data_IF_549482478427
#
_entry.id   IF_549482478427
#
_cell.length_a   1.000
_cell.length_b   1.000
_cell.length_c   1.000
_cell.angle_alpha   90.00
_cell.angle_beta   90.00
_cell.angle_gamma   90.00
#
_symmetry.space_group_name_H-M   'P 1'
#
loop_
_entity.id
_entity.type
_entity.pdbx_description
1 polymer ?
#
# COMPACT_ATOMS: atom_id res chain seq x y z
N UNK A 1 7.45 27.40 12.60
CA UNK A 1 7.59 27.90 11.79
C UNK A 1 8.27 26.76 10.83
N UNK A 2 8.66 25.48 11.61
CA UNK A 2 8.70 23.80 10.06
C UNK A 2 8.13 23.86 9.58
N UNK A 3 6.62 24.32 9.91
CA UNK A 3 5.53 23.47 9.16
C UNK A 3 5.13 24.65 7.52
N UNK A 4 5.58 26.20 8.27
CA UNK A 4 5.73 26.60 6.96
C UNK A 4 6.51 26.52 5.83
N UNK A 5 8.28 26.18 6.61
CA UNK A 5 9.05 25.73 5.66
C UNK A 5 9.15 24.39 4.65
N UNK A 6 8.30 23.37 5.57
CA UNK A 6 7.77 22.49 4.64
C UNK A 6 7.35 22.57 3.48
N UNK A 7 6.19 23.42 3.43
CA UNK A 7 5.33 23.67 2.20
C UNK A 7 6.06 24.63 1.35
N UNK A 8 6.93 25.45 1.48
CA UNK A 8 7.93 26.13 0.69
C UNK A 8 8.47 25.12 0.06
N UNK A 9 9.86 24.49 0.87
CA UNK A 9 10.29 23.00 -0.25
C UNK A 9 9.32 22.38 -0.58
N UNK A 10 8.08 21.91 -0.61
CA UNK A 10 7.33 21.69 -1.38
C UNK A 10 6.21 22.27 -2.61
N UNK A 11 6.56 23.57 -2.90
CA UNK A 11 6.22 24.33 -3.78
C UNK A 11 5.05 24.99 -4.09
N UNK A 12 4.14 25.03 -2.35
CA UNK A 12 3.10 24.88 -2.02
C UNK A 12 2.60 26.13 -2.12
N UNK A 13 3.62 26.87 -1.63
CA UNK A 13 3.04 28.47 -1.20
C UNK A 13 3.94 29.30 -2.51
N UNK A 14 2.74 30.57 -2.84
CA UNK A 14 3.07 31.06 -4.01
C UNK A 14 2.49 32.45 -3.57
N UNK A 15 3.16 33.57 -3.80
CA UNK A 15 2.96 34.85 -4.32
C UNK A 15 1.63 35.08 -4.77
N UNK A 16 1.15 36.43 -4.87
CA UNK A 16 -0.11 37.37 -5.42
C UNK A 16 0.23 36.93 -7.17
N UNK A 17 1.46 36.90 -7.79
CA UNK A 17 1.47 36.32 -8.37
C UNK A 17 1.46 35.29 -9.19
N UNK A 18 1.47 34.43 -8.89
CA UNK A 18 1.57 32.56 -8.76
C UNK A 18 3.13 32.44 -8.84
N UNK A 19 3.95 33.07 -8.24
CA UNK A 19 5.21 32.32 -8.09
C UNK A 19 5.52 31.48 -7.21
N UNK A 20 5.94 30.49 -7.12
CA UNK A 20 6.53 29.72 -5.99
C UNK A 20 7.62 30.21 -4.76
N UNK A 21 6.88 30.56 -3.75
CA UNK A 21 7.96 30.82 -2.33
C UNK A 21 9.11 30.07 -2.40
N UNK A 22 10.55 30.32 -2.15
CA UNK A 22 11.56 29.28 -1.89
C UNK A 22 11.15 29.97 0.03
N UNK A 23 11.77 28.92 0.69
CA UNK A 23 12.45 28.54 2.29
C UNK A 23 12.71 30.54 2.77
N UNK A 24 13.60 31.37 1.95
CA UNK A 24 14.39 32.25 2.61
C UNK A 24 13.17 33.40 1.62
N UNK A 25 12.26 32.86 0.82
CA UNK A 25 11.87 34.29 0.01
C UNK A 25 10.94 35.67 1.42
N UNK A 26 10.97 37.05 1.08
CA UNK A 26 10.03 37.66 1.58
C UNK A 26 9.09 37.83 0.53
N UNK A 27 7.85 37.28 1.15
CA UNK A 27 6.44 37.87 0.45
C UNK A 27 6.27 38.76 1.12
N UNK A 28 5.33 39.66 -0.35
CA UNK A 28 4.78 41.17 -0.10
C UNK A 28 3.25 40.59 -0.21
N UNK A 29 2.58 41.57 0.51
CA UNK A 29 0.71 40.80 -0.08
C UNK A 29 0.29 39.41 0.22
N UNK A 30 -0.61 39.16 -0.50
CA UNK A 30 -1.22 37.53 -0.08
C UNK A 30 -0.80 36.88 -0.42
N UNK A 31 -0.79 35.77 0.48
CA UNK A 31 0.00 34.24 -0.09
C UNK A 31 -1.05 33.30 -0.16
N UNK A 32 -0.78 32.59 -1.65
CA UNK A 32 -1.53 31.69 -1.61
C UNK A 32 -1.08 30.31 -1.38
N UNK A 33 -1.67 29.15 -0.57
CA UNK A 33 -1.41 28.02 -0.31
C UNK A 33 -2.20 27.02 -0.93
N UNK A 34 -1.13 26.28 -2.20
CA UNK A 34 -1.79 24.72 -3.03
C UNK A 34 -2.35 24.14 -1.50
N UNK A 35 -3.57 23.90 -0.82
CA UNK A 35 -3.81 23.09 -0.06
C UNK A 35 -4.80 21.63 -1.17
N UNK A 36 -4.35 20.46 -0.80
CA UNK A 36 -5.13 19.45 -1.28
C UNK A 36 -6.83 19.22 -1.18
N UNK A 37 -7.23 19.56 -2.35
CA UNK A 37 -8.80 19.42 -2.18
C UNK A 37 -9.37 18.18 -2.23
N UNK A 38 -10.01 17.57 -1.09
CA UNK A 38 -10.76 16.38 -0.83
C UNK A 38 -12.02 16.55 -1.81
N UNK A 39 -11.68 15.14 -2.72
CA UNK A 39 -13.11 14.26 -3.47
C UNK A 39 -13.32 12.80 -3.24
N UNK A 40 -13.95 13.12 -2.02
CA UNK A 40 -14.70 11.72 -1.64
C UNK A 40 -15.52 11.06 -2.81
N UNK A 41 -15.57 9.67 -2.98
CA UNK A 41 -16.25 8.91 -3.65
C UNK A 41 -17.29 8.08 -3.47
N UNK A 42 -16.80 7.74 -1.66
CA UNK A 42 -18.14 7.57 -0.85
C UNK A 42 -17.70 6.13 0.04
N UNK A 43 -16.72 5.77 -0.12
CA UNK A 43 -15.93 4.72 0.76
C UNK A 43 -16.61 4.99 2.33
N UNK A 44 -16.92 3.75 2.90
CA UNK A 44 -17.21 3.59 4.30
C UNK A 44 -16.08 3.25 4.69
N UNK A 45 -15.91 3.02 6.16
CA UNK A 45 -15.67 2.43 6.97
C UNK A 45 -16.19 1.25 7.23
N UNK A 46 -15.31 -0.44 7.01
CA UNK A 46 -16.21 -1.47 7.35
C UNK A 46 -16.14 -1.85 9.04
N UNK A 47 -14.93 -0.95 9.92
CA UNK A 47 -15.13 -1.24 11.11
C UNK A 47 -15.15 -0.02 11.69
N UNK A 48 -15.50 0.91 12.94
CA UNK A 48 -15.10 2.05 13.14
C UNK A 48 -15.25 2.25 14.92
N UNK A 49 -14.73 2.85 15.50
CA UNK A 49 -15.11 3.44 17.37
C UNK A 49 -14.76 4.62 17.15
N UNK A 50 -14.62 5.18 18.84
CA UNK A 50 -14.18 7.01 18.99
C UNK A 50 -12.94 6.92 18.24
N UNK A 51 -11.66 6.15 18.32
CA UNK A 51 -10.25 6.20 18.81
C UNK A 51 -9.92 6.36 16.90
N UNK A 52 -10.38 4.96 16.35
CA UNK A 52 -10.33 4.30 14.85
C UNK A 52 -11.03 3.84 14.15
N UNK A 53 -10.47 3.96 13.15
CA UNK A 53 -11.56 3.22 11.75
C UNK A 53 -10.84 2.12 11.13
N UNK A 54 -11.40 1.30 10.21
CA UNK A 54 -10.90 0.30 9.11
C UNK A 54 -11.41 0.36 7.90
N UNK A 55 -10.67 0.87 6.98
CA UNK A 55 -11.50 0.48 5.31
C UNK A 55 -11.29 -0.55 4.96
N UNK A 56 -11.37 -0.96 3.83
CA UNK A 56 -11.51 -2.09 2.84
C UNK A 56 -10.98 -1.35 1.74
N UNK A 57 -9.61 -1.38 1.33
CA UNK A 57 -8.90 -0.18 0.52
C UNK A 57 -9.13 -0.91 -0.82
N UNK A 58 -9.38 -0.16 -2.24
CA UNK A 58 -9.48 -0.87 -3.01
C UNK A 58 -8.27 -0.82 -3.51
N UNK A 59 -7.92 -1.99 -4.43
CA UNK A 59 -6.39 -1.95 -5.46
C UNK A 59 -6.63 -0.56 -6.25
N UNK A 60 -5.77 -0.28 -6.64
CA UNK A 60 -5.34 1.14 -7.66
C UNK A 60 -5.38 2.13 -6.81
N UNK A 61 -6.03 2.50 -5.35
CA UNK A 61 -5.75 3.30 -4.95
C UNK A 61 -4.58 3.84 -4.10
N UNK A 62 -4.08 5.13 -3.99
CA UNK A 62 -3.05 5.43 -2.78
C UNK A 62 -3.46 5.52 -1.76
N UNK A 63 -2.88 5.28 -0.68
CA UNK A 63 -3.52 4.85 0.86
C UNK A 63 -3.36 6.74 1.30
N UNK A 64 -2.37 7.09 0.98
CA UNK A 64 -2.44 8.94 0.82
C UNK A 64 -1.90 9.79 -0.05
N UNK A 65 -2.04 10.79 -0.32
CA UNK A 65 -1.57 11.85 -1.50
C UNK A 65 -0.11 11.85 -1.53
N UNK A 66 0.17 11.20 -2.43
CA UNK A 66 1.68 11.28 -2.78
C UNK A 66 2.06 11.50 -4.07
N UNK A 67 2.67 12.22 -4.69
CA UNK A 67 3.41 12.83 -5.99
C UNK A 67 2.62 13.99 -6.56
N UNK A 68 3.02 14.33 -7.65
CA UNK A 68 2.22 15.95 -8.37
C UNK A 68 0.77 14.93 -9.21
N UNK A 69 0.33 13.98 -9.64
CA UNK A 69 -0.42 13.55 -10.06
C UNK A 69 -1.61 12.98 -9.26
N UNK A 70 -1.72 12.80 -8.46
CA UNK A 70 -2.74 12.20 -7.22
C UNK A 70 -4.15 12.70 -7.42
N UNK A 71 -4.66 12.34 -8.72
CA UNK A 71 -5.95 12.50 -8.03
C UNK A 71 -6.97 12.05 -7.34
N UNK A 72 -6.79 10.84 -6.43
CA UNK A 72 -7.49 10.63 -5.28
C UNK A 72 -6.72 9.64 -4.56
N UNK A 73 -7.18 9.80 -3.30
CA UNK A 73 -6.34 8.47 -2.01
C UNK A 73 -7.51 8.34 -1.69
N UNK A 74 -7.12 7.46 -0.35
CA UNK A 74 -7.91 6.97 0.80
C UNK A 74 -8.19 8.30 2.00
N UNK A 75 -7.01 9.31 1.56
CA UNK A 75 -7.10 10.43 2.39
C UNK A 75 -8.67 10.70 1.97
N UNK A 76 -9.17 11.11 0.63
CA UNK A 76 -10.10 12.55 0.58
C UNK A 76 -11.55 11.75 1.72
N UNK A 77 -11.44 10.39 1.55
CA UNK A 77 -12.59 9.73 2.76
C UNK A 77 -12.20 9.79 3.83
N UNK A 78 -11.34 10.02 4.37
CA UNK A 78 -11.16 9.93 5.73
C UNK A 78 -11.09 11.65 6.41
N UNK A 79 -10.82 12.11 5.40
CA UNK A 79 -10.62 13.81 5.82
C UNK A 79 -12.50 14.22 5.85
N UNK A 80 -12.84 13.86 4.92
CA UNK A 80 -14.27 13.74 4.45
C UNK A 80 -15.11 13.27 5.75
N UNK A 81 -15.14 12.31 6.48
CA UNK A 81 -15.55 11.90 7.38
C UNK A 81 -15.08 12.12 8.70
N UNK A 82 -13.92 12.25 9.00
CA UNK A 82 -13.05 12.58 10.31
C UNK A 82 -12.34 13.33 10.54
N UNK A 83 -12.42 14.62 9.70
CA UNK A 83 -11.35 15.69 9.43
C UNK A 83 -10.12 15.56 9.46
N UNK A 84 -9.61 16.92 9.09
CA UNK A 84 -7.69 17.07 8.95
C UNK A 84 -6.76 16.00 9.90
N UNK A 85 -7.35 16.02 10.95
CA UNK A 85 -6.05 15.41 12.41
C UNK A 85 -6.54 13.86 11.70
N UNK A 86 -7.67 13.08 10.93
CA UNK A 86 -7.37 11.73 11.03
C UNK A 86 -6.24 11.28 10.07
N UNK A 87 -5.80 10.31 10.28
CA UNK A 87 -4.75 9.75 9.38
C UNK A 87 -4.71 8.55 9.22
N UNK A 88 -4.25 7.76 8.41
CA UNK A 88 -3.59 6.39 8.50
C UNK A 88 -2.36 5.81 9.54
N UNK A 89 -2.66 4.64 9.72
CA UNK A 89 -1.66 4.50 10.75
C UNK A 89 -0.36 3.73 10.48
N UNK A 90 -0.85 2.80 8.98
CA UNK A 90 -0.13 2.08 8.16
C UNK A 90 -0.01 2.01 6.85
N UNK A 91 0.60 1.72 5.99
CA UNK A 91 0.21 1.76 4.86
C UNK A 91 0.44 0.52 3.62
N UNK A 92 -0.32 0.30 3.01
CA UNK A 92 -0.75 -0.48 1.50
C UNK A 92 -0.19 0.13 0.54
N UNK A 93 0.54 -0.62 0.01
CA UNK A 93 1.20 -0.38 -1.97
C UNK A 93 -0.33 0.40 -2.49
N UNK A 94 -0.32 1.13 -3.60
CA UNK A 94 -1.51 1.47 -4.68
C UNK A 94 -1.96 0.43 -4.70
N UNK A 95 -1.83 -0.85 -5.77
CA UNK A 95 -1.92 -1.80 -6.11
C UNK A 95 -2.71 -3.18 -5.01
N UNK A 96 -2.20 -3.06 -3.65
CA UNK A 96 -2.43 -3.90 -2.75
C UNK A 96 -3.93 -2.92 -2.14
N UNK A 97 -4.86 -4.09 -2.22
CA UNK A 97 -6.04 -4.11 -2.15
C UNK A 97 -6.51 -4.31 -0.27
N UNK A 98 -7.32 -4.28 0.58
CA UNK A 98 -8.15 -4.91 1.64
C UNK A 98 -7.91 -3.75 2.95
N UNK A 99 -7.46 -4.43 4.22
CA UNK A 99 -7.88 -4.02 5.80
C UNK A 99 -6.77 -2.96 5.85
N UNK A 100 -6.33 -1.69 6.16
CA UNK A 100 -6.06 -0.47 6.37
C UNK A 100 -6.16 0.18 7.44
N UNK A 101 -5.79 0.31 8.39
CA UNK A 101 -6.47 0.83 10.01
C UNK A 101 -5.95 2.48 9.77
N UNK A 102 -6.90 3.35 10.32
CA UNK A 102 -7.03 4.84 9.99
C UNK A 102 -7.01 5.46 11.89
N UNK A 103 -6.36 6.29 12.63
CA UNK A 103 -6.64 6.55 13.77
C UNK A 103 -7.57 8.06 13.14
N UNK A 104 -8.28 8.47 14.06
CA UNK A 104 -9.36 9.45 14.02
C UNK A 104 -8.67 10.67 14.67
N UNK A 105 -7.80 10.77 15.11
CA UNK A 105 -7.17 11.78 15.80
C UNK A 105 -5.68 11.61 15.75
N UNK A 106 -4.96 12.78 16.46
CA UNK A 106 -3.68 12.94 16.56
C UNK A 106 -3.18 11.63 17.97
N UNK A 107 -3.80 11.56 18.98
CA UNK A 107 -3.42 10.86 20.35
C UNK A 107 -3.24 9.01 20.05
N UNK A 108 -4.66 8.96 19.66
CA UNK A 108 -5.11 7.50 18.30
C UNK A 108 -3.95 7.38 17.56
N UNK A 109 -3.27 8.27 16.66
CA UNK A 109 -2.33 7.69 15.64
C UNK A 109 -1.06 7.65 16.33
N UNK A 110 -1.14 8.15 17.47
CA UNK A 110 0.47 7.75 18.10
C UNK A 110 0.45 6.64 18.93
N UNK A 111 -0.76 6.20 19.44
CA UNK A 111 -0.79 5.46 20.26
C UNK A 111 -0.69 3.85 19.38
N UNK A 112 -1.80 4.03 18.36
CA UNK A 112 -1.94 3.00 17.16
C UNK A 112 -0.37 2.53 16.49
N UNK A 113 0.12 3.43 15.68
CA UNK A 113 1.97 3.66 15.63
C UNK A 113 3.06 2.82 16.98
N UNK A 114 2.69 3.18 17.66
CA UNK A 114 3.67 2.33 18.67
C UNK A 114 2.98 0.99 18.47
N UNK A 115 2.28 0.27 18.44
CA UNK A 115 1.91 -0.99 18.51
C UNK A 115 2.46 -1.77 16.96
N UNK A 116 2.35 -0.87 15.94
CA UNK A 116 3.02 -1.01 14.50
C UNK A 116 4.50 -1.35 15.08
N UNK A 117 5.05 -0.41 15.62
CA UNK A 117 6.56 -0.15 15.88
C UNK A 117 6.95 -1.48 16.60
N UNK A 118 6.04 -1.63 17.90
CA UNK A 118 6.53 -2.56 18.46
C UNK A 118 5.87 -4.41 18.08
N UNK A 119 5.65 -4.02 17.25
CA UNK A 119 5.36 -5.11 16.21
C UNK A 119 4.04 -6.21 17.01
N UNK A 120 2.90 -5.28 17.54
CA UNK A 120 1.99 -6.03 18.47
C UNK A 120 0.39 -6.21 17.25
N UNK A 121 0.60 -6.11 16.05
CA UNK A 121 -0.17 -5.71 15.50
C UNK A 121 0.23 -6.98 14.17
N UNK A 122 -0.57 -7.79 14.70
CA UNK A 122 -1.14 -8.96 13.54
C UNK A 122 -1.43 -9.33 12.15
N UNK A 123 -1.09 -9.33 11.21
CA UNK A 123 -1.53 -9.28 9.81
C UNK A 123 -1.89 -10.80 9.36
N UNK A 124 -2.40 -10.68 8.16
CA UNK A 124 -2.60 -11.51 6.99
C UNK A 124 -2.99 -10.87 5.70
N UNK A 125 -2.47 -11.80 4.72
CA UNK A 125 -2.86 -11.33 3.66
C UNK A 125 -3.00 -12.69 2.80
N UNK A 126 -3.51 -12.46 1.80
CA UNK A 126 -4.21 -13.47 0.65
C UNK A 126 -3.63 -12.71 -0.93
N UNK A 127 -2.67 -14.00 -1.40
CA UNK A 127 -2.10 -13.66 -2.61
C UNK A 127 -2.04 -14.63 -3.69
N UNK A 128 -2.54 -14.56 -4.81
CA UNK A 128 -2.41 -15.25 -5.88
C UNK A 128 -0.83 -15.84 -6.55
N UNK A 129 -0.51 -16.55 -6.68
CA UNK A 129 1.21 -16.77 -6.87
C UNK A 129 1.01 -17.91 -7.97
N UNK A 130 2.08 -17.71 -8.78
CA UNK A 130 2.67 -18.54 -9.92
C UNK A 130 3.24 -19.92 -9.50
N UNK A 131 2.62 -21.06 -9.63
CA UNK A 131 3.01 -22.26 -9.78
C UNK A 131 2.15 -22.57 -8.59
N UNK A 132 2.68 -24.34 -8.07
CA UNK A 132 2.03 -24.78 -7.09
C UNK A 132 2.79 -24.76 -6.17
N UNK A 133 2.08 -24.04 -5.01
CA UNK A 133 3.11 -24.10 -3.97
C UNK A 133 2.16 -25.59 -2.73
N UNK A 134 3.01 -26.39 -2.50
CA UNK A 134 2.78 -27.63 -1.83
C UNK A 134 2.42 -27.70 -0.47
N UNK A 135 3.37 -27.15 0.31
CA UNK A 135 3.46 -26.99 1.80
C UNK A 135 3.84 -25.35 2.28
N UNK A 136 3.61 -25.91 3.43
CA UNK A 136 3.88 -24.02 4.29
C UNK A 136 5.40 -24.08 4.35
N UNK A 137 5.85 -22.58 4.39
CA UNK A 137 7.56 -22.56 4.60
C UNK A 137 7.64 -20.65 4.77
N UNK A 138 8.36 -20.88 5.11
CA UNK A 138 9.04 -19.51 5.85
C UNK A 138 10.23 -18.76 5.16
N UNK A 139 10.30 -17.54 4.54
CA UNK A 139 10.85 -16.80 4.31
C UNK A 139 11.64 -15.68 5.03
N UNK A 140 13.07 -15.93 5.23
CA UNK A 140 13.25 -15.43 6.14
C UNK A 140 14.75 -14.66 5.49
N UNK A 141 14.69 -13.42 4.75
CA UNK A 141 15.13 -12.94 3.94
C UNK A 141 15.26 -11.60 4.04
N UNK A 142 16.87 -11.14 4.13
CA UNK A 142 17.04 -9.34 4.56
C UNK A 142 16.76 -7.97 2.91
N UNK A 143 15.65 -7.51 3.53
CA UNK A 143 15.18 -6.23 2.41
C UNK A 143 16.13 -5.14 2.07
N UNK A 144 16.45 -4.98 1.53
CA UNK A 144 17.17 -3.63 1.44
C UNK A 144 16.67 -2.57 0.20
N UNK A 145 17.31 -1.94 -0.17
CA UNK A 145 16.78 -0.29 -1.07
C UNK A 145 17.26 -0.70 -2.02
N UNK A 146 16.94 -0.03 -3.35
CA UNK A 146 17.60 -0.33 -4.63
C UNK A 146 18.66 0.17 -4.27
N UNK A 147 19.93 -0.22 -5.40
CA UNK A 147 20.98 0.59 -5.65
C UNK A 147 20.43 1.96 -6.17
N UNK A 148 21.49 2.89 -6.32
CA UNK A 148 21.60 4.05 -7.10
C UNK A 148 21.60 3.62 -8.84
N UNK A 149 22.13 2.63 -9.09
CA UNK A 149 22.32 2.30 -10.55
C UNK A 149 20.60 1.28 -11.22
N UNK A 150 19.95 0.92 -10.28
CA UNK A 150 19.01 0.40 -10.24
C UNK A 150 17.59 1.00 -11.11
N UNK A 151 17.56 0.76 -12.61
CA UNK A 151 16.71 1.02 -12.93
C UNK A 151 15.23 2.04 -12.60
N UNK A 152 14.82 1.52 -11.54
CA UNK A 152 13.74 1.54 -11.02
C UNK A 152 14.11 1.46 -9.27
N UNK A 153 13.52 2.95 -9.09
CA UNK A 153 14.43 3.48 -7.62
C UNK A 153 13.46 2.79 -6.17
N UNK A 154 12.30 2.64 -6.80
CA UNK A 154 11.14 2.04 -5.71
C UNK A 154 11.41 0.10 -5.97
N UNK A 155 12.31 -0.20 -6.68
CA UNK A 155 12.40 -1.35 -6.21
C UNK A 155 13.42 -2.04 -5.23
N UNK A 156 12.43 -2.46 -4.62
CA UNK A 156 13.19 -3.21 -2.78
C UNK A 156 14.19 -4.84 -3.59
N UNK A 157 15.28 -4.92 -3.14
CA UNK A 157 15.81 -6.25 -3.16
C UNK A 157 16.34 -7.03 -2.11
N UNK A 158 16.29 -8.31 -1.89
CA UNK A 158 17.36 -9.12 -1.28
C UNK A 158 18.67 -9.11 -0.98
N UNK A 159 19.16 -8.27 0.38
CA UNK A 159 20.38 -8.01 0.34
C UNK A 159 21.22 -8.42 2.00
N UNK A 160 22.01 -8.88 2.04
CA UNK A 160 22.64 -9.53 3.27
C UNK A 160 23.04 -8.08 4.03
N UNK A 161 23.10 -6.85 4.23
CA UNK A 161 22.77 -5.25 5.15
C UNK A 161 21.70 -5.13 5.01
N UNK A 162 20.29 -5.80 4.23
CA UNK A 162 18.97 -5.54 4.63
C UNK A 162 18.48 -5.46 5.75
N UNK A 163 17.21 -5.31 6.29
CA UNK A 163 16.52 -4.80 7.45
C UNK A 163 15.85 -6.25 7.60
N UNK A 164 16.16 -7.23 8.50
CA UNK A 164 15.06 -8.61 8.68
C UNK A 164 13.98 -7.74 7.85
N UNK A 165 13.52 -9.19 7.42
CA UNK A 165 11.99 -9.23 7.24
C UNK A 165 11.93 -10.84 7.06
N UNK A 166 10.37 -11.10 7.58
CA UNK A 166 10.17 -12.35 7.89
C UNK A 166 8.61 -12.92 7.50
N UNK A 167 8.59 -13.66 6.34
CA UNK A 167 7.38 -13.83 6.08
C UNK A 167 7.17 -15.35 6.03
N UNK A 168 5.66 -15.84 6.51
CA UNK A 168 5.27 -17.26 6.81
C UNK A 168 4.09 -17.36 5.28
N UNK A 169 4.49 -18.43 4.45
CA UNK A 169 3.43 -18.39 3.88
C UNK A 169 2.56 -19.75 3.87
N UNK A 170 1.41 -19.97 3.97
CA UNK A 170 0.49 -21.53 3.74
C UNK A 170 -0.15 -21.43 2.25
N UNK A 171 0.04 -22.22 1.95
CA UNK A 171 -0.71 -22.78 0.52
C UNK A 171 -2.66 -22.92 0.96
N UNK A 172 -3.19 -22.48 0.42
CA UNK A 172 -4.86 -22.99 0.69
C UNK A 172 -5.44 -23.83 -0.51
N UNK A 173 -5.50 -23.77 -1.67
CA UNK A 173 -5.90 -24.02 -2.43
C UNK A 173 -5.01 -23.65 -3.65
N UNK A 174 -4.51 -24.77 -4.48
CA UNK A 174 -4.35 -24.89 -6.15
C UNK A 174 -5.21 -24.99 -7.11
N UNK A 175 -5.41 -23.59 -8.00
CA UNK A 175 -6.15 -23.81 -8.99
C UNK A 175 -5.13 -24.44 -10.18
N UNK A 176 -5.43 -25.40 -11.03
CA UNK A 176 -4.33 -26.41 -12.05
C UNK A 176 -4.73 -25.36 -13.36
N UNK A 177 -5.97 -24.85 -13.41
CA UNK A 177 -6.19 -24.51 -15.32
C UNK A 177 -5.54 -23.00 -15.22
N UNK A 178 -4.73 -22.51 -14.19
CA UNK A 178 -3.74 -21.44 -14.01
C UNK A 178 -2.87 -21.13 -13.77
N UNK A 179 -2.12 -22.89 -13.32
CA UNK A 179 -0.81 -23.01 -12.73
C UNK A 179 -0.93 -21.81 -11.45
N UNK A 180 -1.74 -21.83 -10.69
CA UNK A 180 -1.41 -20.98 -9.52
C UNK A 180 -1.70 -21.49 -8.17
N UNK A 181 -1.57 -20.76 -7.31
CA UNK A 181 -1.80 -21.23 -5.60
C UNK A 181 -2.08 -19.73 -5.16
N UNK A 182 -3.67 -19.52 -4.19
CA UNK A 182 -3.93 -18.75 -3.25
C UNK A 182 -3.10 -19.41 -2.00
N UNK A 183 -2.30 -18.29 -1.15
CA UNK A 183 -2.08 -18.28 -0.10
C UNK A 183 -1.95 -17.55 0.48
N UNK A 184 -2.01 -17.84 1.79
CA UNK A 184 -2.25 -16.79 3.21
C UNK A 184 -0.71 -16.59 3.47
N UNK A 185 -0.31 -15.09 3.25
CA UNK A 185 1.02 -14.69 3.76
C UNK A 185 0.92 -13.78 4.75
N UNK A 186 1.86 -14.45 5.90
CA UNK A 186 1.77 -13.75 7.21
C UNK A 186 3.05 -13.21 7.15
N UNK A 187 3.47 -11.36 7.37
CA UNK A 187 4.45 -11.05 7.93
C UNK A 187 4.48 -10.60 9.23
N UNK A 188 5.25 -11.52 9.37
CA UNK A 188 6.02 -11.19 11.02
C UNK A 188 6.19 -9.68 11.31
N UNK A 189 7.43 -9.51 9.98
CA UNK A 189 7.79 -8.17 9.53
C UNK A 189 7.14 -6.66 8.88
N UNK A 190 7.48 -5.54 9.07
CA UNK A 190 6.28 -4.55 7.87
C UNK A 190 7.44 -4.11 6.89
N UNK A 191 8.21 -4.42 6.24
CA UNK A 191 9.08 -3.33 4.83
C UNK A 191 8.19 -4.04 3.84
N UNK A 192 8.86 -2.71 3.09
CA UNK A 192 8.28 -1.79 1.74
C UNK A 192 8.41 -3.49 1.02
N UNK A 193 7.44 -3.55 0.09
CA UNK A 193 7.22 -4.66 -0.74
C UNK A 193 7.57 -5.95 -0.23
N UNK A 194 7.34 -5.93 1.14
CA UNK A 194 8.02 -7.63 1.54
C UNK A 194 7.58 -8.63 1.26
N UNK A 195 6.09 -8.90 1.23
CA UNK A 195 5.33 -10.34 1.04
C UNK A 195 5.60 -10.16 -1.07
N UNK A 196 5.69 -9.36 -2.12
CA UNK A 196 5.62 -9.58 -3.17
C UNK A 196 7.42 -9.60 -2.88
N UNK A 197 8.25 -9.10 -2.97
CA UNK A 197 9.65 -9.36 -3.17
C UNK A 197 9.86 -10.80 -2.27
N UNK A 198 9.55 -11.31 -1.26
CA UNK A 198 9.83 -12.63 -0.76
C UNK A 198 9.17 -13.77 -1.39
N UNK A 199 7.82 -13.33 -2.02
CA UNK A 199 7.13 -14.67 -3.06
C UNK A 199 7.49 -14.80 -4.49
N UNK A 200 8.50 -13.49 -5.16
CA UNK A 200 9.25 -13.51 -6.58
C UNK A 200 10.76 -14.36 -6.17
N UNK A 201 11.47 -13.84 -4.69
CA UNK A 201 12.73 -14.25 -4.75
C UNK A 201 12.56 -16.16 -4.46
N UNK A 202 11.99 -16.52 -4.32
CA UNK A 202 11.46 -17.97 -4.24
C UNK A 202 10.64 -18.49 -5.32
N UNK A 203 10.61 -18.09 -6.46
CA UNK A 203 10.02 -18.27 -7.78
C UNK A 203 8.64 -18.42 -7.71
N UNK A 204 8.05 -17.74 -6.61
CA UNK A 204 5.95 -17.80 -6.37
C UNK A 204 6.20 -16.51 -6.91
N UNK A 205 6.08 -15.96 -7.58
CA UNK A 205 5.89 -14.28 -7.97
C UNK A 205 4.11 -14.21 -8.14
N UNK A 206 3.63 -12.90 -7.12
CA UNK A 206 1.89 -12.68 -7.03
C UNK A 206 1.89 -12.20 -8.63
N UNK A 207 0.54 -12.82 -9.14
CA UNK A 207 0.09 -12.55 -10.05
C UNK A 207 -0.30 -11.40 -10.38
N UNK A 208 -0.42 -10.43 -11.71
CA UNK A 208 -0.44 -9.32 -11.84
C UNK A 208 0.58 -8.27 -10.93
N UNK A 209 1.65 -8.46 -10.41
CA UNK A 209 2.48 -7.34 -10.08
C UNK A 209 3.20 -6.86 -11.04
N UNK A 210 3.00 -5.52 -11.16
CA UNK A 210 3.60 -5.00 -12.00
C UNK A 210 5.36 -4.73 -11.94
N UNK A 211 6.07 -4.71 -10.86
CA UNK A 211 7.19 -4.22 -10.68
C UNK A 211 7.79 -5.53 -10.30
N UNK A 212 7.52 -6.57 -9.90
CA UNK A 212 8.20 -8.24 -9.51
C UNK A 212 8.16 -9.15 -10.34
N UNK A 213 8.65 -9.28 -11.48
CA UNK A 213 8.70 -10.14 -12.74
C UNK A 213 8.62 -10.05 -13.55
N UNK A 214 9.15 -8.41 -14.03
CA UNK A 214 8.60 -7.62 -15.54
C UNK A 214 9.38 -6.86 -15.85
N UNK A 215 10.11 -6.30 -16.62
CA UNK A 215 11.13 -5.50 -17.20
C UNK A 215 10.41 -3.98 -16.73
N UNK A 216 11.31 -3.13 -17.06
CA UNK A 216 11.70 -1.80 -16.80
C UNK A 216 10.47 -0.99 -17.69
N UNK A 217 10.28 -1.67 -18.67
CA UNK A 217 9.16 -0.97 -19.83
C UNK A 217 8.05 -1.12 -19.74
N UNK A 218 7.96 -2.44 -19.58
CA UNK A 218 6.41 -2.66 -18.81
C UNK A 218 6.33 -2.28 -17.21
N UNK A 219 7.00 -2.22 -16.83
CA UNK A 219 6.67 -1.87 -15.07
C UNK A 219 6.23 0.20 -15.50
N UNK A 220 6.80 0.49 -16.40
CA UNK A 220 6.64 2.34 -16.87
C UNK A 220 5.67 2.18 -17.63
N UNK A 221 4.70 1.61 -18.82
CA UNK A 221 4.09 1.16 -19.07
C UNK A 221 2.75 1.05 -18.14
N UNK A 222 3.27 0.13 -17.81
CA UNK A 222 1.31 0.05 -16.60
C UNK A 222 1.28 1.10 -15.15
N UNK A 223 2.61 1.86 -15.00
CA UNK A 223 2.25 3.11 -13.94
C UNK A 223 1.72 3.98 -15.11
N UNK A 224 2.07 4.26 -16.45
CA UNK A 224 1.51 5.20 -17.12
C UNK A 224 0.20 4.94 -17.96
N UNK A 225 -0.39 4.13 -16.99
CA UNK A 225 -1.37 3.18 -17.81
C UNK A 225 -2.00 2.96 -19.14
N UNK A 226 -1.09 2.82 -20.28
CA UNK A 226 -0.55 2.68 -21.60
C UNK A 226 -0.78 1.58 -21.90
N UNK A 227 -1.21 0.33 -20.92
CA UNK A 227 -1.42 -1.04 -21.44
C UNK A 227 -2.62 -1.30 -21.29
N UNK A 228 -3.51 -1.86 -21.89
CA UNK A 228 -5.30 -2.51 -22.04
C UNK A 228 -4.76 -3.38 -20.99
N UNK A 229 -6.23 -3.86 -20.71
CA UNK A 229 -6.17 -4.87 -19.51
C UNK A 229 -5.64 -6.39 -19.99
N UNK A 230 -5.83 -6.57 -21.31
CA UNK A 230 -5.52 -8.09 -22.13
C UNK A 230 -3.86 -7.92 -22.17
N UNK A 231 -3.21 -7.00 -22.34
CA UNK A 231 -1.96 -6.31 -22.26
C UNK A 231 -1.39 -6.87 -20.85
N UNK A 232 -1.77 -6.46 -20.08
CA UNK A 232 -1.43 -6.10 -19.14
C UNK A 232 -1.79 -7.64 -18.20
N UNK A 233 -2.71 -8.52 -18.75
CA UNK A 233 -3.01 -9.80 -18.24
C UNK A 233 -1.88 -11.17 -18.94
N UNK A 234 -1.64 -10.68 -19.89
CA UNK A 234 -0.17 -11.14 -20.72
C UNK A 234 0.63 -11.06 -20.25
N UNK A 235 1.37 -10.24 -19.49
CA UNK A 235 2.64 -9.62 -19.20
C UNK A 235 2.75 -10.03 -17.48
N UNK A 236 1.61 -9.73 -16.83
CA UNK A 236 1.73 -10.35 -15.50
C UNK A 236 1.31 -11.50 -14.97
N UNK A 237 0.13 -11.92 -15.84
CA UNK A 237 -0.96 -12.56 -15.36
C UNK A 237 -2.16 -12.37 -14.86
N UNK A 238 -2.45 -11.18 -14.60
CA UNK A 238 -3.97 -10.97 -14.07
C UNK A 238 -3.51 -9.18 -14.42
N UNK A 239 -4.89 -8.56 -14.43
CA UNK A 239 -5.13 -7.29 -14.77
C UNK A 239 -4.69 -5.98 -13.24
N UNK A 240 -4.66 -6.73 -12.56
CA UNK A 240 -4.25 -6.30 -10.89
C UNK A 240 -3.23 -7.04 -10.02
N UNK A 241 -2.52 -6.38 -9.38
CA UNK A 241 -2.03 -7.12 -8.16
C UNK A 241 -3.03 -8.14 -7.26
N UNK A 242 -2.93 -9.03 -7.63
CA UNK A 242 -3.55 -10.35 -6.62
C UNK A 242 -2.87 -10.69 -5.46
N UNK A 243 -2.97 -9.00 -4.50
CA UNK A 243 -2.63 -8.94 -3.14
C UNK A 243 -3.35 -8.41 -1.87
N UNK A 244 -4.01 -8.98 -1.03
CA UNK A 244 -4.99 -8.44 -0.27
C UNK A 244 -4.84 -8.38 1.03
N UNK A 245 -4.82 -7.24 2.05
CA UNK A 245 -4.56 -7.60 3.25
C UNK A 245 -5.75 -8.02 3.66
N UNK A 246 -5.88 -9.27 4.68
CA UNK A 246 -7.06 -9.38 4.89
C UNK A 246 -7.51 -9.46 6.53
N UNK A 247 -6.80 -9.57 7.00
CA UNK A 247 -6.92 -9.34 8.63
C UNK A 247 -5.91 -8.39 9.36
N UNK A 248 -6.20 -7.73 9.93
CA UNK A 248 -5.58 -7.22 11.08
C UNK A 248 -6.62 -7.49 13.45
N UNK A 249 -4.94 -7.97 13.76
CA UNK A 249 -5.05 -8.35 14.81
C UNK A 249 -4.35 -7.82 15.92
N UNK A 250 -5.15 -7.09 17.08
CA UNK A 250 -4.27 -6.86 17.74
C UNK A 250 -4.93 -5.96 19.03
N UNK A 251 -4.23 -5.67 19.86
CA UNK A 251 -5.29 -5.27 21.41
C UNK A 251 -4.75 -3.23 21.65
N UNK A 252 -5.98 -3.34 22.08
CA UNK A 252 -5.94 -1.58 21.57
C UNK A 252 -6.94 -0.93 23.27
N UNK A 253 -6.46 -0.32 23.98
CA UNK A 253 -7.34 0.47 25.15
C UNK A 253 -7.77 -1.26 26.08
N UNK A 254 -7.21 -2.17 26.01
CA UNK A 254 -7.41 -3.39 27.00
C UNK A 254 -8.69 -4.17 26.38
N UNK A 255 -8.95 -3.96 24.70
CA UNK A 255 -9.76 -4.76 24.18
C UNK A 255 -9.30 -4.78 23.00
N UNK A 256 -9.19 -6.78 22.73
CA UNK A 256 -8.86 -7.15 21.26
C UNK A 256 -9.91 -6.77 20.26
N UNK A 257 -8.97 -6.59 19.45
CA UNK A 257 -9.73 -6.40 18.13
C UNK A 257 -9.42 -7.50 16.84
N UNK A 258 -10.28 -8.31 16.25
CA UNK A 258 -9.76 -9.27 14.62
C UNK A 258 -10.84 -8.64 14.09
N UNK A 259 -10.15 -8.16 13.34
CA UNK A 259 -10.99 -6.92 12.11
C UNK A 259 -11.05 -7.88 10.89
N UNK A 260 -11.41 -8.30 9.92
CA UNK A 260 -11.27 -9.16 8.82
C UNK A 260 -11.85 -8.14 7.86
N UNK A 261 -11.75 -8.63 6.45
CA UNK A 261 -12.12 -7.84 5.03
C UNK A 261 -13.40 -8.25 4.90
N UNK A 262 -13.96 -7.51 4.44
CA UNK A 262 -15.40 -7.59 3.98
C UNK A 262 -15.30 -7.91 2.35
N UNK A 263 -14.74 -7.75 1.46
CA UNK A 263 -14.64 -8.14 0.08
C UNK A 263 -14.23 -9.48 -0.28
N UNK A 264 -14.75 -10.14 -1.31
CA UNK A 264 -14.89 -11.16 -2.00
C UNK A 264 -13.38 -10.96 -2.75
N UNK A 265 -12.11 -11.00 -2.20
CA UNK A 265 -11.15 -10.98 -2.79
C UNK A 265 -11.33 -11.81 -3.65
N UNK A 266 -11.37 -13.17 -3.28
CA UNK A 266 -10.98 -14.27 -3.84
C UNK A 266 -11.84 -14.60 -5.55
N UNK A 267 -13.04 -13.93 -5.06
CA UNK A 267 -13.71 -13.93 -6.22
C UNK A 267 -13.21 -12.39 -7.53
N UNK A 268 -12.42 -11.31 -6.87
CA UNK A 268 -11.85 -10.75 -7.30
C UNK A 268 -10.46 -10.54 -8.24
N UNK A 269 -9.73 -11.84 -7.65
CA UNK A 269 -8.62 -12.46 -8.10
C UNK A 269 -8.66 -13.34 -9.27
N UNK A 270 -9.79 -14.05 -9.16
CA UNK A 270 -10.57 -14.67 -10.06
C UNK A 270 -10.57 -13.80 -11.68
N UNK A 271 -11.75 -12.94 -11.31
CA UNK A 271 -12.25 -12.08 -12.40
C UNK A 271 -11.04 -11.23 -12.76
N UNK A 272 -10.02 -11.38 -12.84
CA UNK A 272 -8.83 -10.54 -12.85
C UNK A 272 -7.71 -10.75 -13.60
N UNK A 273 -8.07 -12.60 -13.94
CA UNK A 273 -7.17 -13.52 -15.06
C UNK A 273 -7.90 -13.28 -16.12
N UNK A 274 -8.95 -12.59 -16.35
CA UNK A 274 -9.99 -12.31 -17.15
C UNK A 274 -10.50 -13.30 -17.76
N UNK A 275 -11.16 -14.27 -16.79
CA UNK A 275 -12.45 -14.98 -17.05
C UNK A 275 -13.51 -15.21 -16.55
#
# INVERSE_FOLDING_TARGET
MKGAQRLCDKGRVLDSSGVVLAKNSVANGEIFLIDYKCEPKGARAIFECEEFAVFDKPSGVLSHPNGRHCKYSLYDEIWSLYGRSAAVVHRLDKETSGVILVAKNLASLNALKMLFENRAVKKSYFALVSGRVERDFVIDEPIGESLETDEVAIKMRICENGKKAITEIYPIEYFSEFNATLVRAVPLTGRQHQIRLHLFHVKHKILGDPLYGTDTATFEAILDEKLSVCERINLTGASRLCLHAANLHFEFNGKIYDINTKSDFKAEFLKSLGI
#
